data_IF_888523186532
#
_entry.id   IF_888523186532
#
_cell.length_a   1.000
_cell.length_b   1.000
_cell.length_c   1.000
_cell.angle_alpha   90.00
_cell.angle_beta   90.00
_cell.angle_gamma   90.00
#
_symmetry.space_group_name_H-M   'P 1'
#
loop_
_entity.id
_entity.type
_entity.pdbx_description
1 polymer ?
#
# COMPACT_ATOMS: atom_id res chain seq x y z
N UNK A 1 38.29 13.34 22.49
CA UNK A 1 36.62 14.02 23.48
C UNK A 1 36.08 13.23 22.85
N UNK A 2 35.95 11.74 23.81
CA UNK A 2 34.26 10.55 23.73
C UNK A 2 33.01 11.18 24.44
N UNK A 3 32.04 11.28 23.60
CA UNK A 3 30.94 11.67 23.97
C UNK A 3 29.79 10.72 23.96
N UNK A 4 30.23 10.38 25.55
CA UNK A 4 29.13 8.98 26.36
C UNK A 4 27.99 9.96 26.90
N UNK A 5 27.02 9.93 26.12
CA UNK A 5 25.79 10.83 26.59
C UNK A 5 24.33 10.62 26.38
N UNK A 6 24.00 9.49 24.87
CA UNK A 6 22.90 8.94 24.36
C UNK A 6 21.72 7.83 25.04
N UNK A 7 22.61 7.28 25.80
CA UNK A 7 22.18 5.98 26.31
C UNK A 7 21.07 5.91 26.98
N UNK A 8 20.39 6.97 27.81
CA UNK A 8 19.32 6.71 28.49
C UNK A 8 17.68 6.94 27.51
N UNK A 9 17.85 7.72 26.64
CA UNK A 9 16.33 8.22 25.76
C UNK A 9 16.43 6.91 25.18
N UNK A 10 17.26 5.73 24.65
CA UNK A 10 16.91 4.85 23.94
C UNK A 10 16.65 3.35 24.82
N UNK A 11 16.89 3.43 25.99
CA UNK A 11 16.31 2.56 26.98
C UNK A 11 14.82 2.60 26.73
N UNK A 12 13.86 3.94 27.34
CA UNK A 12 12.72 4.29 27.59
C UNK A 12 11.84 3.99 26.35
N UNK A 13 12.41 3.84 25.46
CA UNK A 13 11.58 3.44 24.26
C UNK A 13 11.56 1.70 24.16
N UNK A 14 12.35 1.28 24.63
CA UNK A 14 12.56 -0.42 24.21
C UNK A 14 11.64 -0.90 25.48
N UNK A 15 11.25 -0.12 26.80
CA UNK A 15 10.16 -0.58 27.76
C UNK A 15 8.51 -0.47 27.57
N UNK A 16 8.26 -0.07 26.41
CA UNK A 16 7.14 0.01 26.33
C UNK A 16 6.49 -0.80 24.64
N UNK A 17 7.24 -1.73 25.32
CA UNK A 17 6.50 -3.29 24.01
C UNK A 17 6.21 -4.29 24.76
N UNK A 18 6.03 -4.41 26.14
CA UNK A 18 5.90 -5.16 27.57
C UNK A 18 4.28 -5.56 27.12
N UNK A 19 3.15 -6.58 26.42
CA UNK A 19 2.45 -7.30 27.28
C UNK A 19 1.27 -6.46 27.18
N UNK A 20 0.40 -7.23 25.83
CA UNK A 20 -1.24 -7.23 25.94
C UNK A 20 -1.42 -8.67 25.57
N UNK A 21 -1.30 -9.09 26.96
CA UNK A 21 -2.59 -10.19 27.58
C UNK A 21 -3.72 -9.94 27.16
N UNK A 22 -4.53 -11.08 26.81
CA UNK A 22 -5.84 -10.95 26.99
C UNK A 22 -6.74 -10.81 26.29
N UNK A 23 -7.16 -11.66 24.92
CA UNK A 23 -7.79 -11.94 24.78
C UNK A 23 -9.35 -12.67 25.38
N UNK A 24 -9.92 -12.99 25.66
CA UNK A 24 -10.66 -13.81 26.60
C UNK A 24 -11.91 -14.24 26.05
N UNK A 25 -12.12 -15.00 25.48
CA UNK A 25 -13.70 -15.72 25.02
C UNK A 25 -14.71 -15.81 26.32
N UNK A 26 -15.65 -15.45 25.98
CA UNK A 26 -16.82 -15.59 26.62
C UNK A 26 -17.02 -17.29 26.87
N UNK A 27 -16.98 -18.39 27.39
CA UNK A 27 -16.88 -19.49 27.79
C UNK A 27 -18.79 -19.65 27.85
N UNK A 28 -19.89 -19.77 26.81
CA UNK A 28 -20.75 -20.22 27.04
C UNK A 28 -21.09 -21.44 27.96
N UNK A 29 -21.74 -20.96 29.00
CA UNK A 29 -22.79 -21.82 30.09
C UNK A 29 -24.12 -21.58 29.42
N UNK A 30 -24.79 -22.52 29.22
CA UNK A 30 -26.16 -22.88 29.40
C UNK A 30 -26.72 -23.77 29.26
N UNK A 31 -26.74 -24.79 30.36
CA UNK A 31 -27.06 -25.65 31.00
C UNK A 31 -29.23 -26.10 30.80
N UNK A 32 -29.63 -26.51 29.57
CA UNK A 32 -30.99 -26.90 30.27
C UNK A 32 -31.09 -28.79 29.42
N UNK A 33 -31.26 -29.61 30.67
CA UNK A 33 -32.35 -30.70 30.29
C UNK A 33 -33.22 -31.01 30.75
N UNK A 34 -34.21 -31.38 30.38
CA UNK A 34 -35.18 -31.90 31.07
C UNK A 34 -36.47 -32.08 30.40
N UNK A 35 -36.61 -33.35 29.19
CA UNK A 35 -37.83 -34.78 29.25
C UNK A 35 -38.85 -34.11 28.62
N UNK A 36 -39.28 -34.72 27.53
CA UNK A 36 -40.38 -35.23 26.99
C UNK A 36 -41.66 -34.39 26.22
N UNK A 37 -42.39 -34.27 24.87
CA UNK A 37 -43.72 -35.06 24.65
C UNK A 37 -43.73 -34.90 23.45
N UNK A 38 -44.38 -35.73 23.02
CA UNK A 38 -45.02 -36.33 21.99
C UNK A 38 -46.06 -35.00 20.29
N UNK A 39 -45.21 -34.76 19.20
CA UNK A 39 -46.66 -34.76 17.70
C UNK A 39 -46.11 -34.23 16.70
N UNK A 40 -46.06 -34.03 15.34
CA UNK A 40 -45.78 -33.58 14.21
C UNK A 40 -46.07 -33.04 12.97
N UNK A 41 -46.41 -32.39 12.34
CA UNK A 41 -45.07 -31.56 12.01
C UNK A 41 -45.30 -29.90 11.68
N UNK A 42 -44.43 -28.85 11.32
CA UNK A 42 -44.80 -28.03 10.55
C UNK A 42 -43.42 -27.81 9.96
N UNK A 43 -42.95 -27.35 9.23
CA UNK A 43 -42.13 -27.06 8.08
C UNK A 43 -41.48 -24.96 8.74
N UNK A 44 -40.29 -25.26 8.62
CA UNK A 44 -39.73 -23.66 9.40
C UNK A 44 -39.94 -23.08 7.91
N UNK A 45 -40.21 -21.72 7.49
CA UNK A 45 -39.85 -20.96 6.06
C UNK A 45 -37.94 -21.13 6.56
N UNK A 46 -37.14 -20.90 4.99
CA UNK A 46 -36.28 -20.82 5.23
C UNK A 46 -35.53 -18.97 5.90
N UNK A 47 -34.97 -19.48 7.01
CA UNK A 47 -34.74 -18.39 7.45
C UNK A 47 -33.17 -17.53 6.96
N UNK A 48 -33.23 -17.16 5.81
CA UNK A 48 -32.31 -16.49 5.16
C UNK A 48 -31.47 -15.46 6.02
N UNK A 49 -29.69 -16.17 5.83
CA UNK A 49 -29.03 -15.44 6.58
C UNK A 49 -28.02 -14.57 6.17
N UNK A 50 -29.21 -13.30 6.02
CA UNK A 50 -28.98 -12.16 5.25
C UNK A 50 -27.94 -11.02 5.86
N UNK A 51 -28.26 -11.17 7.08
CA UNK A 51 -27.30 -10.23 7.94
C UNK A 51 -25.64 -10.33 8.09
N UNK A 52 -25.60 -11.38 8.17
CA UNK A 52 -23.99 -12.12 8.89
C UNK A 52 -23.22 -12.04 7.66
N UNK A 53 -24.05 -12.35 6.32
CA UNK A 53 -23.11 -11.72 5.05
C UNK A 53 -22.74 -9.99 4.85
N UNK A 54 -23.74 -9.66 5.09
CA UNK A 54 -23.51 -7.92 5.16
C UNK A 54 -22.63 -7.43 5.91
N UNK A 55 -22.53 -7.89 6.93
CA UNK A 55 -21.14 -7.63 8.27
C UNK A 55 -19.73 -7.65 7.65
N UNK A 56 -19.80 -8.95 7.26
CA UNK A 56 -18.80 -9.44 6.67
C UNK A 56 -18.30 -8.94 5.82
N UNK A 57 -19.06 -8.64 4.81
CA UNK A 57 -18.74 -7.45 3.46
C UNK A 57 -18.42 -6.17 3.85
N UNK A 58 -19.00 -5.44 5.05
CA UNK A 58 -18.28 -3.92 5.57
C UNK A 58 -17.00 -4.15 6.08
N UNK A 59 -16.85 -5.11 6.93
CA UNK A 59 -15.74 -5.38 7.12
C UNK A 59 -14.21 -5.61 6.59
N UNK A 60 -14.66 -6.67 5.52
CA UNK A 60 -13.81 -6.75 3.95
C UNK A 60 -13.52 -5.38 3.43
N UNK A 61 -14.60 -4.45 3.48
CA UNK A 61 -14.25 -3.59 3.11
C UNK A 61 -13.50 -2.64 3.56
N UNK A 62 -13.56 -2.00 4.99
CA UNK A 62 -13.02 -1.78 5.36
C UNK A 62 -11.43 -1.96 5.98
N UNK A 63 -10.72 -3.61 5.29
CA UNK A 63 -9.94 -3.76 5.44
C UNK A 63 -8.67 -3.47 4.02
N UNK A 64 -9.92 -2.66 3.44
CA UNK A 64 -9.13 -2.61 2.09
C UNK A 64 -8.80 -1.13 2.05
N UNK A 65 -7.87 -0.32 2.47
CA UNK A 65 -7.02 0.89 2.80
C UNK A 65 -6.68 1.42 0.98
N UNK A 66 -7.54 2.10 0.28
CA UNK A 66 -7.43 2.93 -0.81
C UNK A 66 -6.47 3.87 -0.75
N UNK A 67 -6.14 4.16 0.10
CA UNK A 67 -5.28 5.66 0.44
C UNK A 67 -3.62 4.99 0.15
N UNK A 68 -3.86 2.99 0.96
CA UNK A 68 -2.47 3.10 0.96
C UNK A 68 -1.75 2.08 -0.37
N UNK A 69 -3.05 1.47 -0.79
CA UNK A 69 -3.00 0.95 -2.48
C UNK A 69 -2.79 1.94 -3.08
N UNK A 70 -3.69 3.14 -3.36
CA UNK A 70 -2.70 4.24 -4.11
C UNK A 70 -1.55 4.87 -3.95
N UNK A 71 -1.20 5.03 -3.23
CA UNK A 71 0.17 5.22 -2.68
C UNK A 71 1.05 4.22 -3.01
N UNK A 72 1.19 3.18 -2.66
CA UNK A 72 1.57 1.73 -3.67
C UNK A 72 1.50 1.72 -4.53
N UNK A 73 1.13 2.43 -5.75
CA UNK A 73 0.74 2.19 -6.96
C UNK A 73 1.19 3.37 -7.54
N UNK A 74 1.45 4.47 -7.44
CA UNK A 74 2.10 5.48 -7.36
C UNK A 74 3.78 5.04 -6.96
N UNK A 75 3.99 4.80 -6.49
CA UNK A 75 5.22 4.22 -5.81
C UNK A 75 6.38 3.33 -7.31
N UNK A 76 4.96 2.50 -7.23
CA UNK A 76 5.54 1.40 -8.21
C UNK A 76 5.64 2.17 -9.93
N UNK A 77 4.84 3.36 -9.75
CA UNK A 77 5.12 4.10 -11.21
C UNK A 77 6.40 5.09 -10.92
N UNK A 78 6.46 5.54 -10.38
CA UNK A 78 8.09 6.54 -10.02
C UNK A 78 9.10 5.65 -9.96
N UNK A 79 9.20 4.19 -9.47
CA UNK A 79 10.00 2.87 -9.58
C UNK A 79 10.38 2.55 -11.14
N UNK A 80 9.66 2.45 -11.88
CA UNK A 80 9.35 2.39 -13.26
C UNK A 80 9.96 2.98 -13.91
N UNK A 81 9.97 4.72 -13.42
CA UNK A 81 10.42 5.47 -14.25
C UNK A 81 11.67 5.83 -14.24
N UNK A 82 12.01 5.59 -12.98
CA UNK A 82 13.27 5.61 -12.35
C UNK A 82 14.44 4.54 -13.38
N UNK A 83 13.96 2.99 -13.08
CA UNK A 83 14.59 1.83 -13.74
C UNK A 83 14.18 2.32 -15.55
N UNK A 84 13.44 2.91 -16.10
CA UNK A 84 13.89 3.16 -17.67
C UNK A 84 14.89 4.27 -17.76
N UNK A 85 14.95 5.52 -16.84
CA UNK A 85 15.93 6.37 -17.12
C UNK A 85 17.51 5.83 -16.79
N UNK A 86 17.64 4.97 -15.64
CA UNK A 86 18.72 4.17 -15.40
C UNK A 86 19.08 3.16 -16.88
N UNK A 87 18.83 2.22 -17.51
CA UNK A 87 18.47 1.72 -18.56
C UNK A 87 19.35 2.85 -19.86
N UNK A 88 18.28 3.93 -19.97
CA UNK A 88 18.60 5.13 -20.99
C UNK A 88 20.17 5.44 -20.72
N UNK A 89 20.52 6.22 -19.66
CA UNK A 89 21.60 6.54 -18.91
C UNK A 89 22.48 5.39 -19.41
N UNK A 90 22.12 4.16 -19.10
CA UNK A 90 23.38 2.87 -19.14
C UNK A 90 23.74 2.98 -20.57
N UNK A 91 22.61 2.83 -21.52
CA UNK A 91 23.33 2.36 -22.74
C UNK A 91 23.45 3.83 -23.43
N UNK A 92 23.56 4.92 -23.30
CA UNK A 92 23.44 6.14 -23.64
C UNK A 92 25.71 5.94 -23.20
N UNK A 93 25.89 5.36 -21.60
CA UNK A 93 27.12 5.56 -21.53
C UNK A 93 28.23 4.49 -22.78
N UNK A 94 27.22 3.75 -23.24
CA UNK A 94 27.96 2.63 -24.34
C UNK A 94 27.84 3.24 -25.82
N UNK A 95 27.53 4.71 -25.86
CA UNK A 95 26.95 5.20 -27.02
C UNK A 95 26.09 4.97 -27.62
N UNK A 96 24.70 4.34 -27.14
CA UNK A 96 23.68 4.27 -28.22
C UNK A 96 22.36 4.63 -27.54
N UNK A 97 21.20 4.81 -28.03
CA UNK A 97 19.94 5.58 -27.97
C UNK A 97 18.99 4.44 -28.52
N UNK A 98 18.57 3.40 -27.96
CA UNK A 98 17.51 2.50 -29.07
C UNK A 98 16.36 3.47 -28.76
N UNK A 99 15.62 3.20 -29.86
CA UNK A 99 14.32 4.34 -30.00
C UNK A 99 13.54 3.66 -29.22
N UNK A 100 13.38 1.97 -29.40
CA UNK A 100 13.01 1.86 -28.29
C UNK A 100 12.56 2.20 -26.90
N UNK A 101 13.87 2.19 -26.27
CA UNK A 101 14.40 2.87 -24.70
C UNK A 101 13.81 4.01 -24.81
N UNK A 102 13.81 4.94 -25.51
CA UNK A 102 13.62 6.38 -25.85
C UNK A 102 12.03 6.69 -25.59
N UNK A 103 11.50 5.80 -26.90
CA UNK A 103 9.95 6.01 -26.81
C UNK A 103 9.02 5.12 -25.75
N UNK A 104 9.52 4.44 -24.86
CA UNK A 104 9.23 3.63 -24.00
C UNK A 104 8.75 4.84 -22.63
N UNK A 105 10.05 5.55 -22.16
CA UNK A 105 10.72 6.71 -21.41
C UNK A 105 9.70 7.48 -21.40
N UNK A 106 9.62 8.21 -23.10
CA UNK A 106 8.80 8.99 -23.40
C UNK A 106 7.41 8.83 -23.03
N UNK A 107 6.99 7.99 -23.20
CA UNK A 107 5.53 7.44 -22.91
C UNK A 107 4.95 7.33 -21.39
N UNK A 108 6.38 7.13 -20.99
CA UNK A 108 5.88 7.27 -18.89
C UNK A 108 5.86 8.64 -18.77
N UNK A 109 6.84 9.08 -19.47
CA UNK A 109 6.73 10.54 -18.82
C UNK A 109 5.80 11.61 -19.19
N UNK A 110 4.92 11.27 -20.59
CA UNK A 110 3.29 11.52 -20.71
C UNK A 110 2.61 10.82 -19.81
N UNK A 111 2.43 10.10 -19.30
CA UNK A 111 1.37 9.09 -18.63
C UNK A 111 1.64 9.80 -16.82
N UNK A 112 2.82 10.06 -16.60
CA UNK A 112 3.26 10.22 -15.07
C UNK A 112 2.58 11.75 -14.40
N UNK A 113 1.64 11.32 -13.63
CA UNK A 113 1.34 12.27 -12.90
C UNK A 113 2.31 12.64 -11.80
N UNK A 114 2.76 13.87 -11.75
CA UNK A 114 3.44 14.43 -9.84
C UNK A 114 2.26 13.93 -8.68
N UNK A 115 2.52 13.35 -7.82
CA UNK A 115 1.47 13.56 -6.64
C UNK A 115 1.66 14.00 -5.83
N UNK A 116 0.62 14.89 -5.54
CA UNK A 116 0.35 15.94 -4.48
C UNK A 116 0.71 15.57 -3.43
N UNK A 117 1.15 16.34 -2.25
CA UNK A 117 1.16 16.25 -1.02
C UNK A 117 0.35 15.88 0.14
N UNK A 118 -0.60 15.96 -0.47
CA UNK A 118 -2.10 15.21 0.39
C UNK A 118 -2.22 13.54 0.46
N UNK A 119 -1.31 13.30 -0.51
CA UNK A 119 -1.55 11.49 -1.22
C UNK A 119 -0.37 10.69 -0.59
N UNK A 120 0.62 11.86 -0.79
CA UNK A 120 2.20 10.86 -0.62
C UNK A 120 2.80 11.95 0.46
N UNK A 121 3.78 11.12 1.23
CA UNK A 121 4.81 12.32 1.74
C UNK A 121 5.48 13.25 1.20
N UNK A 122 5.65 14.57 1.58
CA UNK A 122 6.58 15.57 0.95
C UNK A 122 7.59 15.57 0.40
N UNK A 123 8.13 14.93 1.12
CA UNK A 123 9.78 14.20 0.28
C UNK A 123 9.66 13.07 -0.96
N UNK A 124 8.48 12.37 -0.78
CA UNK A 124 8.47 11.74 -1.88
C UNK A 124 8.14 12.63 -3.49
N UNK A 125 6.85 13.77 -2.47
CA UNK A 125 6.38 14.66 -3.94
C UNK A 125 7.60 15.25 -4.25
N UNK A 126 8.85 15.55 -3.99
CA UNK A 126 9.72 16.14 -4.23
C UNK A 126 10.72 15.63 -5.24
N UNK A 127 10.53 13.92 -5.05
CA UNK A 127 11.70 13.20 -5.45
C UNK A 127 10.87 13.13 -6.81
N UNK A 128 9.83 12.46 -6.87
CA UNK A 128 8.67 12.28 -8.01
C UNK A 128 8.92 13.63 -9.08
N UNK A 129 8.92 14.48 -8.76
CA UNK A 129 8.58 16.16 -9.09
C UNK A 129 10.21 16.47 -10.17
N UNK A 130 11.14 15.72 -9.40
CA UNK A 130 12.71 16.28 -9.31
C UNK A 130 13.09 15.14 -10.64
N UNK A 131 12.44 13.56 -10.47
CA UNK A 131 12.94 12.49 -11.65
C UNK A 131 12.15 13.13 -13.00
N UNK A 132 10.28 13.37 -12.65
CA UNK A 132 10.03 14.14 -14.35
C UNK A 132 10.63 15.19 -14.99
N UNK A 133 11.36 16.21 -13.88
CA UNK A 133 12.23 17.24 -14.60
C UNK A 133 13.41 16.49 -15.15
N UNK A 134 13.98 15.31 -14.73
CA UNK A 134 14.93 14.37 -14.71
C UNK A 134 14.94 13.94 -16.43
N UNK A 135 14.22 13.26 -16.63
CA UNK A 135 13.12 12.66 -17.58
C UNK A 135 12.90 13.37 -18.64
N UNK A 136 12.53 14.36 -18.69
CA UNK A 136 12.24 15.90 -19.41
C UNK A 136 13.30 16.19 -20.20
N UNK A 137 14.36 16.50 -19.35
CA UNK A 137 15.46 17.00 -19.98
C UNK A 137 15.97 15.91 -20.47
N UNK A 138 16.35 14.84 -20.37
CA UNK A 138 17.04 13.59 -20.81
C UNK A 138 16.77 13.60 -22.20
N UNK A 139 15.19 13.18 -22.08
CA UNK A 139 14.60 13.47 -23.57
C UNK A 139 14.39 14.54 -24.40
N UNK A 140 14.67 15.84 -23.84
CA UNK A 140 15.14 16.70 -24.74
C UNK A 140 16.69 17.01 -25.11
N UNK A 141 17.65 16.34 -24.43
CA UNK A 141 18.86 16.31 -25.29
C UNK A 141 19.17 15.38 -26.36
N UNK A 142 17.68 14.61 -26.77
CA UNK A 142 18.10 13.46 -27.77
C UNK A 142 16.70 14.36 -28.92
N UNK A 143 16.47 15.75 -28.62
CA UNK A 143 16.14 16.28 -29.71
C UNK A 143 14.33 15.83 -29.66
N UNK A 144 13.89 14.81 -28.74
CA UNK A 144 12.70 14.24 -28.54
C UNK A 144 11.64 15.19 -27.61
N UNK A 145 10.99 16.11 -28.22
CA UNK A 145 10.60 17.05 -27.39
C UNK A 145 9.27 16.33 -26.88
N UNK A 146 9.18 16.09 -25.15
CA UNK A 146 7.76 15.65 -25.12
C UNK A 146 6.84 16.57 -24.18
#
# INVERSE_FOLDING_TARGET
MRIDGITPLLQSMLADTRTRDGFALPAAVASAAATTAEAPPSTPPPVVPTSATSVQMMVALAAVDPVSERRRKIAEDADRGLTLLERLRDDLAHGAAPPERVQELATWAEAFVVPDDAVVTPEFAKVARDLEVRVRVELAKLDLNA
#
